data_IF_659461618521
#
_entry.id   IF_659461618521
#
_cell.length_a   1.000
_cell.length_b   1.000
_cell.length_c   1.000
_cell.angle_alpha   90.00
_cell.angle_beta   90.00
_cell.angle_gamma   90.00
#
_symmetry.space_group_name_H-M   'P 1'
#
loop_
_entity.id
_entity.type
_entity.pdbx_description
1 polymer ?
#
# COMPACT_ATOMS: atom_id res chain seq x y z
N UNK A 1 0.05 2.04 0.83
CA UNK A 1 1.33 3.24 0.95
C UNK A 1 0.23 3.66 2.41
N UNK A 2 1.38 3.99 2.95
CA UNK A 2 0.94 4.46 4.19
C UNK A 2 2.26 5.75 4.05
N UNK A 3 2.17 7.01 4.93
CA UNK A 3 3.03 7.72 5.37
C UNK A 3 2.92 8.78 6.91
N UNK A 4 4.11 8.79 7.46
CA UNK A 4 3.77 9.56 9.22
C UNK A 4 5.26 10.41 8.65
N UNK A 5 4.48 11.51 9.63
CA UNK A 5 6.10 12.71 10.56
C UNK A 5 6.11 12.07 11.77
N UNK A 6 6.22 11.07 12.16
CA UNK A 6 6.24 10.51 13.92
C UNK A 6 6.36 8.93 13.59
N UNK A 7 6.52 8.18 14.32
CA UNK A 7 6.97 6.74 14.85
C UNK A 7 5.16 6.21 14.23
N UNK A 8 5.31 4.72 13.55
CA UNK A 8 3.94 4.48 13.11
C UNK A 8 3.63 3.91 12.02
N UNK A 9 3.79 4.60 11.12
CA UNK A 9 3.86 4.74 9.89
C UNK A 9 3.68 2.88 9.36
N UNK A 10 5.02 1.87 9.52
CA UNK A 10 4.96 0.63 9.64
C UNK A 10 3.83 -0.11 9.78
N UNK A 11 3.78 -0.05 11.56
CA UNK A 11 2.56 -0.87 12.02
C UNK A 11 0.95 -0.36 11.27
N UNK A 12 1.07 0.44 10.96
CA UNK A 12 -0.22 1.16 10.48
C UNK A 12 -0.52 0.60 8.80
N UNK A 13 0.69 0.91 8.04
CA UNK A 13 0.59 -0.16 6.77
C UNK A 13 0.02 -1.72 6.88
N UNK A 14 0.86 -2.30 8.07
CA UNK A 14 1.02 -3.91 8.23
C UNK A 14 -0.56 -4.30 8.62
N UNK A 15 -1.46 -3.07 9.71
CA UNK A 15 -2.52 -3.61 10.07
C UNK A 15 -3.37 -2.85 9.10
N UNK A 16 -3.39 -2.27 7.91
CA UNK A 16 -4.26 -2.05 6.64
C UNK A 16 -3.89 -3.01 5.81
N UNK A 17 -2.77 -3.93 5.44
CA UNK A 17 -2.55 -4.41 4.95
C UNK A 17 -3.41 -5.86 5.07
N UNK A 18 -3.11 -6.43 6.66
CA UNK A 18 -3.88 -7.48 7.26
C UNK A 18 -5.18 -7.37 6.85
N UNK A 19 -5.83 -6.06 7.22
CA UNK A 19 -7.28 -5.99 6.76
C UNK A 19 -7.62 -6.14 5.67
N UNK A 20 -7.04 -5.24 4.67
CA UNK A 20 -7.50 -5.85 2.97
C UNK A 20 -7.57 -7.37 2.88
N UNK A 21 -6.35 -7.75 3.15
CA UNK A 21 -6.57 -9.06 2.89
C UNK A 21 -7.60 -10.47 3.60
N UNK A 22 -7.76 -9.82 4.58
CA UNK A 22 -9.48 -10.75 5.57
C UNK A 22 -10.38 -10.25 5.01
N UNK A 23 -10.32 -9.12 3.63
CA UNK A 23 -11.37 -8.64 3.22
C UNK A 23 -11.42 -9.31 1.43
N UNK A 24 -10.27 -10.52 1.61
CA UNK A 24 -10.37 -11.40 0.68
C UNK A 24 -9.23 -10.48 -0.51
N UNK A 25 -8.99 -9.27 -0.72
CA UNK A 25 -8.05 -8.08 -1.81
C UNK A 25 -6.61 -8.79 -2.26
N UNK A 26 -6.74 -8.97 -3.48
CA UNK A 26 -5.24 -9.50 -4.10
C UNK A 26 -4.40 -8.29 -4.08
N UNK A 27 -3.20 -8.37 -2.86
CA UNK A 27 -2.09 -7.44 -3.42
C UNK A 27 -1.92 -7.36 -4.89
N UNK A 28 -1.67 -5.89 -5.09
CA UNK A 28 -0.59 -5.56 -6.18
C UNK A 28 1.04 -5.60 -6.02
N UNK A 29 1.35 -6.93 -5.54
CA UNK A 29 2.67 -6.96 -5.25
C UNK A 29 3.49 -6.12 -4.08
N UNK A 30 4.79 -6.38 -4.10
CA UNK A 30 5.45 -5.61 -2.52
C UNK A 30 5.91 -4.61 -2.81
N UNK A 31 5.64 -3.81 -4.29
CA UNK A 31 6.33 -2.42 -4.69
C UNK A 31 4.78 -1.43 -4.47
N UNK A 32 3.87 -2.37 -3.73
CA UNK A 32 2.50 -1.64 -3.76
C UNK A 32 2.29 -1.33 -2.19
N UNK A 33 2.64 -2.29 -1.28
CA UNK A 33 2.71 -2.12 0.05
C UNK A 33 4.51 -1.30 0.30
N UNK A 34 3.73 -0.08 0.86
CA UNK A 34 5.04 0.90 0.78
C UNK A 34 4.58 1.93 2.06
N UNK A 35 5.51 1.80 3.33
CA UNK A 35 5.42 2.96 4.51
C UNK A 35 6.34 3.51 4.07
N UNK A 36 6.47 5.03 4.90
CA UNK A 36 7.56 6.41 4.93
C UNK A 36 7.09 7.40 5.90
N UNK A 37 8.45 7.85 6.40
CA UNK A 37 8.45 8.91 7.39
C UNK A 37 8.94 10.09 6.44
N UNK A 38 8.03 11.06 6.93
CA UNK A 38 8.52 12.37 6.51
C UNK A 38 8.68 13.68 7.11
N UNK A 39 9.91 14.29 7.26
CA UNK A 39 10.09 15.12 8.27
C UNK A 39 9.98 15.10 9.40
N UNK A 40 10.14 13.38 9.87
CA UNK A 40 10.69 13.19 10.85
C UNK A 40 11.59 14.05 11.99
N UNK A 41 10.56 14.17 13.29
CA UNK A 41 10.32 15.28 13.82
C UNK A 41 10.96 16.63 13.62
N UNK A 42 10.46 17.33 12.68
CA UNK A 42 10.07 18.69 12.24
C UNK A 42 8.47 18.91 12.36
N UNK A 43 8.64 20.65 12.35
CA UNK A 43 7.70 20.83 12.58
C UNK A 43 6.27 20.58 11.31
N UNK A 44 4.78 20.37 12.26
CA UNK A 44 3.87 19.55 11.62
C UNK A 44 3.43 20.41 10.32
N UNK A 45 3.64 21.68 10.99
CA UNK A 45 3.17 23.03 9.51
C UNK A 45 4.19 23.11 8.60
N UNK A 46 5.27 22.97 8.74
CA UNK A 46 5.55 22.18 7.29
C UNK A 46 6.06 20.94 6.46
N UNK A 47 5.28 19.96 6.99
CA UNK A 47 5.53 18.45 6.88
C UNK A 47 5.13 18.31 5.03
N UNK A 48 3.75 19.38 4.55
CA UNK A 48 3.35 19.27 3.20
C UNK A 48 4.62 19.82 2.10
N UNK A 49 5.40 21.07 2.49
CA UNK A 49 6.52 21.41 2.04
C UNK A 49 7.43 20.23 1.63
N UNK A 50 7.96 20.00 2.73
CA UNK A 50 9.17 18.55 3.06
C UNK A 50 8.48 17.32 1.90
N UNK A 51 6.98 17.08 2.31
CA UNK A 51 6.58 16.43 0.83
C UNK A 51 6.49 16.88 -0.67
N UNK A 52 6.39 18.14 -0.52
CA UNK A 52 6.70 18.67 -2.15
C UNK A 52 7.85 18.47 -2.64
N UNK A 53 8.60 18.92 -2.02
CA UNK A 53 10.35 18.67 -2.19
C UNK A 53 10.63 16.94 -2.15
N UNK A 54 10.38 16.04 -1.67
CA UNK A 54 10.67 15.30 -1.54
C UNK A 54 10.96 14.04 -2.87
N UNK A 55 11.41 14.37 -3.89
CA UNK A 55 10.87 13.62 -5.18
C UNK A 55 11.18 11.99 -4.95
N UNK A 56 12.03 11.59 -4.06
CA UNK A 56 12.17 9.92 -4.02
C UNK A 56 10.88 9.89 -3.90
N UNK A 57 10.36 10.36 -2.34
CA UNK A 57 9.00 9.68 -1.98
C UNK A 57 7.74 9.86 -2.95
N UNK A 58 7.88 10.77 -3.77
CA UNK A 58 6.66 10.57 -5.15
C UNK A 58 7.22 9.73 -5.73
N UNK A 59 7.99 9.67 -6.36
CA UNK A 59 8.59 8.48 -6.85
C UNK A 59 8.60 7.23 -6.42
N UNK A 60 8.49 7.34 -5.17
CA UNK A 60 7.73 5.86 -5.03
C UNK A 60 6.41 5.74 -4.86
N UNK A 61 5.51 6.36 -4.65
CA UNK A 61 3.98 6.95 -4.57
C UNK A 61 3.67 6.69 -6.06
N UNK A 62 4.44 6.97 -6.93
CA UNK A 62 4.36 7.02 -8.34
C UNK A 62 4.36 5.54 -8.55
N UNK A 63 5.30 4.44 -8.30
CA UNK A 63 5.40 2.82 -8.23
C UNK A 63 4.36 2.62 -7.83
N UNK A 64 3.90 2.68 -6.82
CA UNK A 64 2.79 2.29 -6.37
C UNK A 64 1.63 2.39 -6.98
N UNK A 65 1.08 3.10 -7.41
CA UNK A 65 -0.01 3.37 -8.11
C UNK A 65 0.11 2.99 -9.64
N UNK A 66 1.35 2.71 -10.22
CA UNK A 66 1.67 2.23 -11.34
C UNK A 66 1.83 0.59 -11.43
N UNK A 67 1.70 0.34 -9.99
CA UNK A 67 1.96 -1.21 -9.77
C UNK A 67 0.57 -1.82 -9.04
N UNK A 68 -0.33 -0.78 -8.35
CA UNK A 68 -1.45 -1.18 -8.56
C UNK A 68 -2.30 -0.79 -9.74
N UNK A 69 -2.21 0.13 -10.90
CA UNK A 69 -2.77 0.22 -11.98
C UNK A 69 -2.12 -1.25 -12.87
N UNK A 70 -1.37 -1.36 -12.84
CA UNK A 70 -1.25 -2.75 -14.06
C UNK A 70 -1.67 -4.07 -13.28
N UNK A 71 -1.86 -4.01 -11.75
CA UNK A 71 -2.10 -4.97 -11.19
C UNK A 71 -4.04 -5.26 -11.74
N UNK A 72 -4.59 -4.07 -11.32
CA UNK A 72 -6.10 -4.15 -11.71
C UNK A 72 -6.04 -4.64 -13.31
N UNK A 73 -5.18 -3.74 -14.49
CA UNK A 73 -5.47 -4.47 -15.61
C UNK A 73 -5.27 -5.82 -15.80
N UNK A 74 -4.32 -6.52 -15.39
CA UNK A 74 -4.08 -7.89 -15.71
C UNK A 74 -5.22 -8.40 -14.55
N UNK A 75 -6.04 -8.05 -13.66
CA UNK A 75 -7.09 -8.76 -13.11
C UNK A 75 -8.34 -8.53 -14.50
N UNK A 76 -8.72 -7.37 -14.67
CA UNK A 76 -9.67 -7.74 -15.66
C UNK A 76 -9.63 -8.27 -16.97
N UNK A 77 -8.29 -8.60 -17.26
CA UNK A 77 -7.62 -9.47 -18.41
C UNK A 77 -7.96 -10.98 -17.93
N UNK A 78 -8.05 -11.15 -16.59
CA UNK A 78 -8.41 -12.58 -16.19
C UNK A 78 -6.97 -13.70 -15.65
N UNK A 79 -5.77 -12.43 -15.22
CA UNK A 79 -4.42 -12.68 -15.73
C UNK A 79 -3.37 -12.79 -14.50
N UNK A 80 -4.17 -11.93 -13.38
CA UNK A 80 -4.36 -11.74 -12.40
C UNK A 80 -4.64 -12.84 -11.49
N UNK A 81 -4.65 -13.78 -11.18
CA UNK A 81 -5.50 -15.10 -10.50
C UNK A 81 -5.13 -15.12 -8.93
N UNK A 82 -5.75 -15.46 -8.23
CA UNK A 82 -6.67 -15.60 -7.00
C UNK A 82 -5.93 -17.09 -6.52
N UNK A 83 -5.39 -17.23 -5.44
CA UNK A 83 -4.09 -19.46 -5.52
C UNK A 83 -5.37 -19.41 -4.57
N UNK A 84 -6.29 -18.52 -3.89
CA UNK A 84 -7.42 -19.51 -3.31
C UNK A 84 -8.97 -19.37 -3.93
N UNK A 85 -8.82 -18.97 -5.08
CA UNK A 85 -10.51 -19.03 -5.87
C UNK A 85 -10.31 -20.53 -5.92
N UNK A 86 -11.67 -20.75 -5.47
CA UNK A 86 -12.13 -22.44 -5.41
C UNK A 86 -11.75 -23.08 -4.19
N UNK A 87 -11.07 -22.33 -3.26
CA UNK A 87 -11.16 -23.31 -2.05
C UNK A 87 -12.77 -22.76 -1.03
N UNK A 88 -12.70 -23.92 -0.05
CA UNK A 88 -13.83 -23.40 0.55
C UNK A 88 -13.58 -23.38 1.63
N UNK A 89 -13.82 -22.37 2.70
CA UNK A 89 -13.58 -21.57 3.77
C UNK A 89 -13.98 -22.91 4.98
N UNK A 90 -13.22 -23.74 5.49
CA UNK A 90 -13.66 -24.72 6.73
C UNK A 90 -14.46 -24.41 7.62
N UNK A 91 -14.27 -22.68 7.97
CA UNK A 91 -15.28 -21.88 8.81
C UNK A 91 -15.70 -20.82 8.34
N UNK A 92 -16.86 -20.95 7.50
CA UNK A 92 -17.58 -19.74 6.48
C UNK A 92 -17.76 -18.91 7.91
N UNK A 93 -17.23 -17.59 8.21
CA UNK A 93 -17.86 -16.19 8.86
C UNK A 93 -19.04 -16.49 9.05
#
# INVERSE_FOLDING_TARGET
MVHGDSIGAETCRRLLADWLTDMELISAGGMAVADRYIGYMKPYATSHRDFDADEAFRHQVLNVAQALGAAVKLACAGHLEDPGKGLKDPQPK
#
